data_IF_444957981844
#
_entry.id   IF_444957981844
#
_cell.length_a   1.000
_cell.length_b   1.000
_cell.length_c   1.000
_cell.angle_alpha   90.00
_cell.angle_beta   90.00
_cell.angle_gamma   90.00
#
_symmetry.space_group_name_H-M   'P 1'
#
loop_
_entity.id
_entity.type
_entity.pdbx_description
1 polymer ?
#
# COMPACT_ATOMS: atom_id res chain seq x y z
N UNK A 1 -28.72 -11.54 8.10
CA UNK A 1 -26.99 -11.68 7.77
C UNK A 1 -27.24 -10.39 7.19
N UNK A 2 -27.03 -8.97 7.44
CA UNK A 2 -26.78 -8.00 6.56
C UNK A 2 -25.82 -7.90 5.12
N UNK A 3 -26.13 -8.61 3.84
CA UNK A 3 -25.52 -9.19 3.05
C UNK A 3 -24.32 -8.06 2.74
N UNK A 4 -24.53 -6.72 3.21
CA UNK A 4 -23.38 -5.40 3.20
C UNK A 4 -22.18 -5.50 4.36
N UNK A 5 -22.76 -6.31 5.09
CA UNK A 5 -21.64 -6.42 6.61
C UNK A 5 -20.40 -7.25 6.06
N UNK A 6 -21.27 -8.23 4.66
CA UNK A 6 -20.19 -9.48 4.41
C UNK A 6 -19.59 -8.77 3.50
N UNK A 7 -19.79 -7.94 2.63
CA UNK A 7 -18.89 -7.29 1.15
C UNK A 7 -17.66 -6.21 2.29
N UNK A 8 -18.19 -5.84 3.29
CA UNK A 8 -17.30 -4.65 4.20
C UNK A 8 -16.16 -6.16 4.71
N UNK A 9 -16.67 -6.97 5.58
CA UNK A 9 -15.40 -7.90 6.13
C UNK A 9 -14.51 -8.43 4.85
N UNK A 10 -15.12 -8.72 3.54
CA UNK A 10 -14.38 -9.40 2.78
C UNK A 10 -13.22 -8.52 2.01
N UNK A 11 -13.92 -7.04 1.95
CA UNK A 11 -12.84 -6.12 1.42
C UNK A 11 -11.69 -5.72 2.44
N UNK A 12 -11.89 -5.78 3.74
CA UNK A 12 -10.97 -5.52 5.05
C UNK A 12 -10.27 -6.89 5.15
N UNK A 13 -10.79 -8.32 4.94
CA UNK A 13 -10.04 -9.20 4.52
C UNK A 13 -8.60 -9.67 3.76
N UNK A 14 -9.39 -9.19 2.43
CA UNK A 14 -8.62 -8.77 1.36
C UNK A 14 -7.69 -7.68 1.13
N UNK A 15 -7.65 -6.63 2.12
CA UNK A 15 -6.59 -5.36 1.73
C UNK A 15 -5.82 -5.98 3.01
N UNK A 16 -6.10 -6.54 3.87
CA UNK A 16 -4.79 -7.04 4.82
C UNK A 16 -4.17 -8.37 4.35
N UNK A 17 -4.81 -9.28 3.62
CA UNK A 17 -3.70 -10.66 2.63
C UNK A 17 -3.07 -9.49 2.02
N UNK A 18 -3.02 -8.49 0.82
CA UNK A 18 -2.22 -7.80 0.18
C UNK A 18 -1.25 -7.41 1.61
N UNK A 19 -1.70 -6.72 2.10
CA UNK A 19 -0.60 -6.08 2.97
C UNK A 19 0.52 -6.74 3.70
N UNK A 20 -0.07 -8.56 4.10
CA UNK A 20 0.57 -9.03 4.46
C UNK A 20 1.93 -9.42 3.28
N UNK A 21 1.43 -9.53 2.36
CA UNK A 21 1.80 -10.25 0.91
C UNK A 21 3.08 -9.10 0.98
N UNK A 22 2.89 -7.83 0.71
CA UNK A 22 3.52 -6.74 0.48
C UNK A 22 4.71 -6.80 1.99
N UNK A 23 4.44 -7.00 2.81
CA UNK A 23 5.41 -7.10 4.21
C UNK A 23 6.05 -8.24 4.31
N UNK A 24 5.87 -9.44 3.39
CA UNK A 24 6.26 -10.56 3.47
C UNK A 24 7.56 -10.62 2.32
N UNK A 25 7.70 -9.73 1.25
CA UNK A 25 8.38 -9.08 0.37
C UNK A 25 9.49 -8.61 0.53
N UNK A 26 9.16 -7.56 1.78
CA UNK A 26 10.21 -6.87 2.40
C UNK A 26 10.70 -7.25 3.52
N UNK A 27 10.64 -8.22 3.98
CA UNK A 27 11.16 -8.61 5.48
C UNK A 27 12.54 -9.62 4.50
N UNK A 28 12.35 -10.34 3.28
CA UNK A 28 14.00 -10.97 3.17
C UNK A 28 14.49 -10.21 2.46
N UNK A 29 14.12 -8.61 2.59
CA UNK A 29 15.85 -7.61 1.71
C UNK A 29 16.20 -7.02 3.30
N UNK A 30 15.64 -7.58 4.23
CA UNK A 30 16.23 -6.99 5.11
C UNK A 30 17.50 -7.50 5.78
N UNK A 31 18.30 -8.47 5.20
CA UNK A 31 19.85 -9.26 5.31
C UNK A 31 20.85 -8.36 4.67
N UNK A 32 20.21 -7.35 3.61
CA UNK A 32 22.16 -6.56 2.98
C UNK A 32 22.19 -5.47 2.76
N UNK A 33 20.80 -4.68 3.26
CA UNK A 33 21.29 -2.83 2.38
C UNK A 33 20.36 -2.33 3.62
N UNK A 34 21.13 -1.97 4.56
CA UNK A 34 19.66 -1.07 6.04
C UNK A 34 19.19 0.00 5.87
N UNK A 35 19.74 1.05 5.08
CA UNK A 35 19.03 2.45 5.15
C UNK A 35 19.02 2.97 4.13
N UNK A 36 19.73 3.15 2.94
CA UNK A 36 19.78 3.48 1.68
C UNK A 36 18.54 3.46 0.97
N UNK A 37 17.64 1.98 1.40
CA UNK A 37 17.02 1.23 0.60
C UNK A 37 15.31 1.40 0.85
N UNK A 38 14.93 1.79 2.39
CA UNK A 38 13.83 2.42 2.57
C UNK A 38 12.82 3.31 2.02
N UNK A 39 13.76 4.38 1.80
CA UNK A 39 13.20 5.30 0.92
C UNK A 39 12.83 4.83 -0.23
N UNK A 40 13.55 4.79 -1.10
CA UNK A 40 13.25 4.23 -2.68
C UNK A 40 11.74 2.89 -2.37
N UNK A 41 12.26 2.17 -1.32
CA UNK A 41 11.30 0.86 -1.39
C UNK A 41 9.62 1.92 -0.72
N UNK A 42 9.98 2.41 0.20
CA UNK A 42 8.51 3.13 0.47
C UNK A 42 8.21 4.03 -0.80
N UNK A 43 8.84 5.01 -1.74
CA UNK A 43 8.62 5.51 -2.95
C UNK A 43 8.15 4.47 -4.07
N UNK A 44 8.54 3.43 -3.91
CA UNK A 44 8.09 2.63 -5.10
C UNK A 44 6.98 1.67 -4.65
N UNK A 45 6.82 1.35 -3.66
CA UNK A 45 5.48 1.13 -3.26
C UNK A 45 3.96 1.75 -2.82
N UNK A 46 4.79 3.08 -2.12
CA UNK A 46 3.41 4.21 -2.66
C UNK A 46 3.59 5.07 -4.24
N UNK A 47 4.30 4.69 -4.78
CA UNK A 47 3.54 4.89 -6.89
C UNK A 47 2.88 3.79 -7.13
N UNK A 48 3.27 2.29 -6.63
CA UNK A 48 2.34 1.51 -7.60
C UNK A 48 1.09 1.23 -6.55
N UNK A 49 0.87 1.62 -4.71
CA UNK A 49 -0.25 1.45 -4.63
C UNK A 49 -1.36 2.85 -4.94
N UNK A 50 -0.13 4.34 -5.19
CA UNK A 50 -1.31 5.17 -6.15
C UNK A 50 -1.98 4.57 -7.37
N UNK A 51 -1.09 3.51 -8.59
CA UNK A 51 -1.66 3.55 -9.53
C UNK A 51 -2.94 2.80 -9.94
N UNK A 52 -2.61 1.74 -8.41
CA UNK A 52 -3.95 0.71 -8.22
C UNK A 52 -5.29 1.33 -7.71
N UNK A 53 -4.58 2.35 -6.59
CA UNK A 53 -6.01 3.43 -6.74
C UNK A 53 -6.84 4.24 -7.46
N UNK A 54 -5.46 4.48 -8.50
CA UNK A 54 -6.05 5.24 -9.58
C UNK A 54 -7.09 4.29 -10.45
N UNK A 55 -6.75 3.16 -10.88
CA UNK A 55 -7.27 2.29 -11.71
C UNK A 55 -8.96 1.81 -10.99
N UNK A 56 -8.87 1.04 -9.13
CA UNK A 56 -9.70 1.11 -8.86
C UNK A 56 -10.81 2.40 -8.60
N UNK A 57 -10.57 3.39 -8.24
CA UNK A 57 -11.31 4.33 -7.50
C UNK A 57 -11.01 5.66 -8.97
N UNK A 58 -10.40 5.30 -10.00
CA UNK A 58 -11.00 5.98 -11.12
C UNK A 58 -10.02 8.18 -10.57
N UNK A 59 -9.25 7.74 -9.55
CA UNK A 59 -8.30 9.08 -9.18
C UNK A 59 -7.29 9.74 -10.51
N UNK A 60 -7.20 11.25 -10.12
CA UNK A 60 -6.71 11.53 -11.22
C UNK A 60 -6.23 12.64 -10.41
N UNK A 61 -4.80 12.76 -11.50
CA UNK A 61 -4.45 14.14 -11.42
C UNK A 61 -3.95 14.19 -9.53
N UNK A 62 -4.47 15.65 -8.92
CA UNK A 62 -3.97 15.78 -7.27
C UNK A 62 -4.76 14.85 -6.18
N UNK A 63 -5.64 13.95 -6.79
CA UNK A 63 -5.90 12.99 -5.43
C UNK A 63 -4.85 12.21 -6.01
N UNK A 64 -4.75 11.54 -6.80
CA UNK A 64 -3.77 10.57 -6.92
C UNK A 64 -2.49 10.45 -6.11
N UNK A 65 -1.79 11.92 -6.45
CA UNK A 65 -0.48 12.38 -5.23
C UNK A 65 -0.53 13.16 -4.02
N UNK A 66 -2.10 12.92 -3.93
CA UNK A 66 -2.13 13.00 -2.33
C UNK A 66 -1.88 11.23 -1.84
N UNK A 67 -2.99 10.48 -2.24
CA UNK A 67 -3.06 9.40 -2.09
C UNK A 67 -1.22 8.53 -2.17
N UNK A 68 -0.46 8.94 -3.15
CA UNK A 68 0.86 8.67 -3.32
C UNK A 68 1.71 8.96 -1.61
N UNK A 69 1.19 10.43 -1.51
CA UNK A 69 2.26 11.15 -0.76
C UNK A 69 1.84 10.42 0.33
N UNK A 70 0.58 10.41 1.09
CA UNK A 70 -0.14 9.50 2.00
C UNK A 70 0.44 8.46 2.24
N UNK A 71 0.87 7.19 1.45
CA UNK A 71 1.04 6.22 1.35
C UNK A 71 3.14 5.76 1.45
N UNK A 72 3.74 6.99 0.91
CA UNK A 72 4.94 6.81 1.21
C UNK A 72 5.05 7.48 2.78
N UNK A 73 4.47 8.04 3.28
CA UNK A 73 5.05 8.81 4.60
C UNK A 73 4.30 8.16 5.60
N UNK A 74 3.36 6.84 5.57
CA UNK A 74 2.71 5.86 6.32
C UNK A 74 3.72 5.10 6.18
N UNK A 75 4.39 4.59 5.26
CA UNK A 75 5.66 3.74 4.90
C UNK A 75 7.01 4.22 5.70
N UNK A 76 7.42 5.30 5.70
CA UNK A 76 8.64 5.78 6.69
C UNK A 76 8.77 5.78 7.99
N UNK A 77 7.19 6.12 8.46
CA UNK A 77 6.80 6.06 9.69
C UNK A 77 6.45 4.90 10.24
N UNK A 78 6.40 3.50 9.51
CA UNK A 78 5.91 1.96 10.16
C UNK A 78 7.56 1.47 10.24
#
# INVERSE_FOLDING_TARGET
MNWFKILEIMKNVLSLILFLLVVSSVSKAKDNVYFFKVDEACWDMAYHYSLHAAEEYGLTGAQRELIMEEAYESCLEW
#
